data_IF_647401824734
#
_entry.id   IF_647401824734
#
_cell.length_a   1.000
_cell.length_b   1.000
_cell.length_c   1.000
_cell.angle_alpha   90.00
_cell.angle_beta   90.00
_cell.angle_gamma   90.00
#
_symmetry.space_group_name_H-M   'P 1'
#
loop_
_entity.id
_entity.type
_entity.pdbx_description
1 polymer ?
#
# COMPACT_ATOMS: atom_id res chain seq x y z
N UNK A 1 -10.38 -36.46 11.33
CA UNK A 1 -10.52 -35.41 10.62
C UNK A 1 -10.80 -34.52 10.17
N UNK A 2 -9.67 -33.19 10.06
CA UNK A 2 -9.66 -32.09 10.01
C UNK A 2 -8.66 -31.43 10.47
N UNK A 3 -7.68 -31.28 9.22
CA UNK A 3 -6.27 -31.07 8.63
C UNK A 3 -6.71 -30.06 7.63
N UNK A 4 -7.48 -29.00 7.64
CA UNK A 4 -7.56 -28.21 6.26
C UNK A 4 -7.77 -26.57 6.90
N UNK A 5 -6.99 -26.05 7.20
CA UNK A 5 -6.85 -24.89 7.38
C UNK A 5 -6.25 -23.59 8.16
N UNK A 6 -4.67 -24.32 7.28
CA UNK A 6 -3.23 -23.81 7.48
C UNK A 6 -2.36 -23.32 6.26
N UNK A 7 -3.05 -23.79 4.86
CA UNK A 7 -2.30 -23.76 3.84
C UNK A 7 -2.74 -22.33 3.11
N UNK A 8 -3.61 -21.51 3.21
CA UNK A 8 -4.45 -20.97 2.58
C UNK A 8 -3.66 -19.15 2.98
N UNK A 9 -2.80 -18.73 3.87
CA UNK A 9 -2.34 -17.36 4.06
C UNK A 9 -0.83 -17.77 3.55
N UNK A 10 -0.71 -17.60 2.30
CA UNK A 10 0.39 -17.38 1.49
C UNK A 10 0.21 -16.04 1.41
N UNK A 11 0.76 -14.56 1.71
CA UNK A 11 0.61 -13.35 1.11
C UNK A 11 0.24 -13.18 -0.61
N UNK A 12 -0.22 -12.82 -1.23
CA UNK A 12 -0.56 -12.99 -2.36
C UNK A 12 1.22 -12.52 -3.06
N UNK A 13 2.12 -11.78 -2.52
CA UNK A 13 3.13 -11.99 -3.04
C UNK A 13 3.21 -10.65 -4.36
N UNK A 14 2.24 -9.95 -4.47
CA UNK A 14 1.57 -8.88 -5.28
C UNK A 14 2.06 -7.02 -5.22
N UNK A 15 2.03 -7.04 -3.53
CA UNK A 15 2.30 -5.68 -3.16
C UNK A 15 2.22 -5.57 -1.79
N UNK A 16 3.02 -5.05 -0.89
CA UNK A 16 3.21 -4.19 0.14
C UNK A 16 2.73 -5.47 1.71
N UNK A 17 3.85 -5.67 2.36
CA UNK A 17 3.18 -5.96 3.97
C UNK A 17 1.94 -5.48 4.46
N UNK A 18 1.44 -4.14 4.31
CA UNK A 18 0.75 -3.62 4.88
C UNK A 18 -0.62 -4.17 4.91
N UNK A 19 -0.47 -3.95 2.88
CA UNK A 19 -2.04 -4.33 2.20
C UNK A 19 -1.99 -5.89 2.33
N UNK A 20 -1.07 -6.86 2.11
CA UNK A 20 -1.68 -8.10 2.17
C UNK A 20 -2.08 -8.44 3.29
N UNK A 21 -1.57 -8.09 4.60
CA UNK A 21 -2.01 -8.30 5.84
C UNK A 21 -3.33 -7.76 6.20
N UNK A 22 -3.58 -6.53 5.69
CA UNK A 22 -4.86 -5.87 5.89
C UNK A 22 -6.37 -6.84 4.82
N UNK A 23 -5.82 -7.61 3.68
CA UNK A 23 -6.57 -7.99 2.68
C UNK A 23 -7.22 -9.66 3.84
N UNK A 24 -5.88 -10.26 4.35
CA UNK A 24 -6.05 -11.33 5.33
C UNK A 24 -7.13 -11.02 6.42
N UNK A 25 -6.69 -10.34 7.06
CA UNK A 25 -7.59 -9.59 8.18
C UNK A 25 -9.19 -9.50 7.68
N UNK A 26 -9.27 -8.96 6.51
CA UNK A 26 -10.86 -8.25 6.42
C UNK A 26 -11.44 -9.30 5.76
N UNK A 27 -10.23 -10.76 5.11
CA UNK A 27 -10.99 -12.05 4.59
C UNK A 27 -11.59 -12.62 6.37
N UNK A 28 -10.70 -12.94 7.30
CA UNK A 28 -11.32 -13.08 8.48
C UNK A 28 -12.27 -12.62 9.51
N UNK A 29 -12.26 -11.14 9.46
CA UNK A 29 -12.93 -10.82 10.57
C UNK A 29 -14.18 -9.79 10.04
N UNK A 30 -14.19 -9.92 8.55
CA UNK A 30 -15.69 -8.90 7.41
C UNK A 30 -15.04 -7.82 7.71
N UNK A 31 -14.60 -6.86 8.70
CA UNK A 31 -15.09 -5.50 8.64
C UNK A 31 -14.71 -4.24 7.95
N UNK A 32 -15.76 -3.19 7.29
CA UNK A 32 -15.58 -2.46 6.19
C UNK A 32 -14.61 -1.85 6.74
N UNK A 33 -13.62 -1.38 7.74
CA UNK A 33 -12.77 -0.36 8.03
C UNK A 33 -11.31 -1.17 7.37
N UNK A 34 -11.70 -2.22 7.54
CA UNK A 34 -10.02 -2.95 6.76
C UNK A 34 -10.39 -3.71 5.49
N UNK A 35 -11.26 -3.28 4.88
CA UNK A 35 -11.51 -3.08 3.30
C UNK A 35 -10.93 -2.10 3.03
N UNK A 36 -11.43 -0.84 3.46
CA UNK A 36 -11.14 0.74 3.74
C UNK A 36 -9.73 0.99 3.45
N UNK A 37 -9.00 0.78 4.73
CA UNK A 37 -7.68 0.72 4.57
C UNK A 37 -6.40 0.10 4.00
N UNK A 38 -7.32 -1.68 3.62
CA UNK A 38 -6.42 -2.00 2.65
C UNK A 38 -6.28 -1.51 0.94
N UNK A 39 -7.82 -0.82 0.62
CA UNK A 39 -7.50 -0.22 -0.78
C UNK A 39 -6.71 1.23 -0.21
N UNK A 40 -6.55 2.02 0.60
CA UNK A 40 -6.15 3.14 0.80
C UNK A 40 -4.66 2.57 0.84
N UNK A 41 -4.25 1.38 0.84
CA UNK A 41 -2.67 1.29 0.93
C UNK A 41 -2.78 0.21 -0.11
N UNK A 42 -3.38 0.23 -0.84
CA UNK A 42 -3.06 -0.29 -2.80
C UNK A 42 -3.14 1.11 -3.47
N UNK A 43 -3.72 1.85 -3.15
CA UNK A 43 -3.47 3.08 -3.82
C UNK A 43 -1.71 3.91 -3.20
N UNK A 44 -1.67 3.84 -2.16
CA UNK A 44 -0.03 4.10 -1.61
C UNK A 44 0.87 2.94 -2.44
N UNK A 45 0.51 2.24 -2.74
CA UNK A 45 1.42 1.44 -3.17
C UNK A 45 1.73 1.89 -4.73
N UNK A 46 0.70 2.13 -5.43
CA UNK A 46 0.72 2.51 -6.65
C UNK A 46 1.47 4.27 -7.33
N UNK A 47 1.57 4.88 -5.87
CA UNK A 47 2.32 6.27 -5.61
C UNK A 47 3.34 5.40 -5.28
N UNK A 48 3.37 4.86 -4.47
CA UNK A 48 4.82 4.51 -4.44
C UNK A 48 5.72 4.08 -5.85
N UNK A 49 5.36 3.03 -6.55
CA UNK A 49 5.56 2.81 -7.86
C UNK A 49 6.19 4.04 -8.64
N UNK A 50 5.26 5.14 -8.53
CA UNK A 50 5.53 6.20 -9.17
C UNK A 50 6.54 6.97 -9.06
N UNK A 51 6.95 7.09 -7.57
CA UNK A 51 7.86 8.00 -7.15
C UNK A 51 9.27 7.30 -7.41
N UNK A 52 9.28 5.67 -7.39
CA UNK A 52 10.44 5.06 -7.55
C UNK A 52 10.79 5.07 -9.15
N UNK A 53 10.03 5.31 -10.22
CA UNK A 53 10.03 5.33 -11.96
C UNK A 53 10.33 7.09 -11.62
N UNK A 54 10.11 8.30 -10.94
CA UNK A 54 10.95 9.24 -11.48
C UNK A 54 11.93 9.52 -10.93
N UNK A 55 12.24 8.87 -9.17
CA UNK A 55 13.43 8.65 -9.19
C UNK A 55 14.61 8.00 -9.99
N UNK A 56 13.89 7.42 -10.67
CA UNK A 56 14.88 6.12 -11.88
C UNK A 56 15.23 7.20 -13.19
N UNK A 57 13.99 7.69 -13.38
CA UNK A 57 14.33 9.03 -14.26
C UNK A 57 15.48 10.06 -14.35
N UNK A 58 15.15 10.34 -13.00
CA UNK A 58 15.84 11.74 -12.41
C UNK A 58 17.78 11.27 -12.82
N UNK A 59 17.85 9.97 -11.85
CA UNK A 59 19.50 9.00 -12.50
C UNK A 59 19.94 8.75 -13.55
N UNK A 60 19.40 8.41 -14.22
CA UNK A 60 19.20 8.50 -15.67
C UNK A 60 19.40 9.59 -16.48
N UNK A 61 18.57 10.46 -16.30
CA UNK A 61 18.63 12.31 -17.19
C UNK A 61 19.92 13.11 -16.59
N UNK A 62 20.05 12.96 -14.69
CA UNK A 62 20.51 14.02 -13.79
C UNK A 62 19.26 15.28 -13.93
N UNK A 63 18.20 15.24 -14.59
CA UNK A 63 17.06 16.26 -14.70
C UNK A 63 16.51 16.37 -13.02
N UNK A 64 17.03 17.27 -12.25
CA UNK A 64 16.26 17.29 -11.48
C UNK A 64 14.89 18.02 -10.62
N UNK A 65 14.01 18.22 -12.11
CA UNK A 65 12.64 17.96 -12.00
C UNK A 65 11.62 17.11 -12.07
N UNK A 66 12.21 15.34 -12.43
CA UNK A 66 11.80 14.74 -11.78
C UNK A 66 12.10 14.12 -9.97
N UNK A 67 12.59 14.60 -9.04
CA UNK A 67 12.73 14.79 -8.32
C UNK A 67 11.56 15.72 -7.55
N UNK A 68 11.64 16.81 -8.06
CA UNK A 68 10.79 18.08 -8.01
C UNK A 68 9.26 17.26 -7.82
N UNK A 69 8.97 16.56 -9.26
CA UNK A 69 7.49 16.06 -9.56
C UNK A 69 7.31 14.66 -8.23
N UNK A 70 9.01 13.70 -7.80
CA UNK A 70 9.12 12.80 -7.01
C UNK A 70 8.12 13.55 -5.56
N UNK A 71 8.81 14.63 -5.10
CA UNK A 71 8.09 15.35 -4.05
C UNK A 71 6.74 15.77 -3.54
N UNK A 72 6.06 16.13 -4.83
CA UNK A 72 4.59 16.22 -4.67
C UNK A 72 4.04 14.79 -4.79
N UNK A 73 4.19 14.16 -5.44
CA UNK A 73 3.67 12.12 -5.02
C UNK A 73 3.79 11.87 -3.93
N UNK A 74 5.32 12.00 -3.16
CA UNK A 74 5.34 11.68 -1.68
C UNK A 74 4.51 12.38 -0.76
N UNK A 75 4.22 13.70 -1.04
CA UNK A 75 3.33 14.63 -0.27
C UNK A 75 1.58 14.03 -0.16
N UNK A 76 1.30 13.49 -1.63
CA UNK A 76 0.18 12.87 -1.18
C UNK A 76 0.05 11.51 -0.69
N UNK A 77 1.08 10.87 -1.22
CA UNK A 77 1.20 9.52 -0.55
C UNK A 77 0.96 9.49 0.96
N UNK A 78 1.91 10.65 1.57
CA UNK A 78 1.95 10.91 3.05
C UNK A 78 0.20 10.76 3.80
N UNK A 79 -0.79 11.47 2.85
CA UNK A 79 -1.62 12.01 3.47
C UNK A 79 -2.21 10.20 3.05
N UNK A 80 -2.41 9.96 2.06
CA UNK A 80 -3.18 8.52 1.68
C UNK A 80 -2.66 7.22 3.18
N UNK A 81 -1.67 7.34 3.20
CA UNK A 81 -1.30 6.38 4.39
C UNK A 81 -1.98 6.92 5.87
N UNK A 82 -1.35 8.45 5.66
CA UNK A 82 -2.31 9.02 7.15
C UNK A 82 -4.11 8.63 7.13
N UNK A 83 -4.38 8.70 6.37
CA UNK A 83 -5.84 8.56 6.11
C UNK A 83 -5.86 6.60 6.50
N UNK A 84 -5.00 6.65 5.97
CA UNK A 84 -5.40 4.47 5.81
C UNK A 84 -5.38 4.26 7.49
N UNK A 85 -4.33 5.17 8.30
CA UNK A 85 -4.10 4.56 9.58
C UNK A 85 -5.11 5.35 10.43
N UNK A 86 -5.99 6.37 10.12
CA UNK A 86 -7.15 6.94 10.49
C UNK A 86 -8.41 6.32 10.24
N UNK A 87 -8.35 6.04 9.36
CA UNK A 87 -9.53 4.56 9.32
C UNK A 87 -9.10 3.11 10.14
N UNK A 88 -7.94 2.77 10.09
CA UNK A 88 -7.84 1.37 11.12
C UNK A 88 -7.35 1.69 12.35
N UNK A 89 -7.31 3.05 12.88
CA UNK A 89 -7.13 3.35 14.50
C UNK A 89 -9.00 3.15 14.52
N UNK A 90 -9.71 3.34 14.53
CA UNK A 90 -11.37 3.10 14.57
C UNK A 90 -11.58 1.96 14.86
N UNK A 91 -11.26 0.71 14.25
CA UNK A 91 -11.37 -0.63 14.51
C UNK A 91 -11.75 -1.00 15.55
#
# INVERSE_FOLDING_TARGET
MTATRRENLRPSGRGGVQRDFLDECAALIGDGRLRAGHRLYAEAAGLWTGVSTLIEKAGESGDAGHLEQAGVILHDLSRVEKDAMEVLRQL
#
